data_IF_104612738084
#
_entry.id   IF_104612738084
#
_cell.length_a   1.000
_cell.length_b   1.000
_cell.length_c   1.000
_cell.angle_alpha   90.00
_cell.angle_beta   90.00
_cell.angle_gamma   90.00
#
_symmetry.space_group_name_H-M   'P 1'
#
loop_
_entity.id
_entity.type
_entity.pdbx_description
1 polymer ?
#
# COMPACT_ATOMS: atom_id res chain seq x y z
N UNK A 1 8.16 3.02 13.18
CA UNK A 1 9.28 1.44 12.59
C UNK A 1 8.39 0.64 11.58
N UNK A 2 7.29 -0.17 11.97
CA UNK A 2 6.06 -0.98 11.35
C UNK A 2 6.14 0.00 10.03
N UNK A 3 5.72 1.59 9.69
CA UNK A 3 5.58 1.90 8.49
C UNK A 3 6.95 1.99 7.48
N UNK A 4 8.06 1.55 8.16
CA UNK A 4 9.24 2.08 7.67
C UNK A 4 9.48 -0.09 6.66
N UNK A 5 8.86 -0.86 7.51
CA UNK A 5 9.72 -2.13 7.41
C UNK A 5 8.38 -2.88 6.15
N UNK A 6 7.22 -2.11 6.30
CA UNK A 6 5.97 -3.18 5.72
C UNK A 6 6.59 -3.02 4.20
N UNK A 7 7.27 -2.83 3.90
CA UNK A 7 7.51 -3.39 2.31
C UNK A 7 8.54 -4.37 1.96
N UNK A 8 9.49 -4.20 3.13
CA UNK A 8 10.68 -4.98 3.23
C UNK A 8 10.72 -5.80 3.86
N UNK A 9 10.09 -5.75 5.18
CA UNK A 9 10.25 -7.00 6.20
C UNK A 9 8.80 -7.06 6.95
N UNK A 10 8.14 -7.29 5.95
CA UNK A 10 6.18 -7.27 6.44
C UNK A 10 5.87 -7.70 7.41
N UNK A 11 6.35 -9.28 8.02
CA UNK A 11 6.33 -9.82 9.01
C UNK A 11 6.94 -8.76 10.44
N UNK A 12 8.23 -8.59 10.58
CA UNK A 12 8.72 -7.62 11.54
C UNK A 12 8.13 -6.44 11.68
N UNK A 13 6.91 -6.07 10.49
CA UNK A 13 6.34 -4.93 10.95
C UNK A 13 5.09 -5.32 11.38
N UNK A 14 4.51 -6.14 11.13
CA UNK A 14 3.53 -6.87 11.96
C UNK A 14 3.89 -6.90 12.97
N UNK A 15 4.92 -7.48 13.55
CA UNK A 15 5.11 -7.87 14.91
C UNK A 15 5.87 -6.36 15.74
N UNK A 16 6.07 -5.35 15.18
CA UNK A 16 5.88 -4.34 15.66
C UNK A 16 4.27 -3.55 16.06
N UNK A 17 3.61 -3.69 15.01
CA UNK A 17 2.53 -3.36 15.18
C UNK A 17 1.60 -4.02 16.41
N UNK A 18 2.23 -5.12 16.24
CA UNK A 18 1.07 -5.79 17.17
C UNK A 18 1.56 -5.47 18.72
N UNK A 19 2.65 -5.21 18.85
CA UNK A 19 3.49 -4.89 20.23
C UNK A 19 3.09 -3.24 20.61
N UNK A 20 2.79 -2.50 19.50
CA UNK A 20 2.09 -1.23 19.65
C UNK A 20 0.73 -1.25 20.26
N UNK A 21 -0.45 -2.42 19.43
CA UNK A 21 -1.59 -2.19 19.93
C UNK A 21 -1.97 -2.96 21.38
N UNK A 22 -1.02 -3.35 22.23
CA UNK A 22 -1.26 -4.08 23.82
C UNK A 22 -1.54 -2.52 23.87
N UNK A 23 -1.07 -1.05 24.03
CA UNK A 23 -0.89 0.01 24.83
C UNK A 23 -1.68 0.79 24.20
N UNK A 24 -2.01 0.91 22.57
CA UNK A 24 -2.64 1.95 22.18
C UNK A 24 -4.13 1.26 21.22
N UNK A 25 -4.46 -0.21 21.49
CA UNK A 25 -5.45 -0.86 20.98
C UNK A 25 -7.20 -0.08 20.91
N UNK A 26 -7.03 0.68 21.65
CA UNK A 26 -8.47 1.39 21.41
C UNK A 26 -8.43 2.82 20.37
N UNK A 27 -7.11 3.10 19.90
CA UNK A 27 -6.68 4.23 18.56
C UNK A 27 -7.30 3.56 17.45
N UNK A 28 -7.88 3.92 16.71
CA UNK A 28 -8.36 3.64 15.04
C UNK A 28 -6.90 3.47 14.37
N UNK A 29 -5.87 4.76 14.92
CA UNK A 29 -4.44 4.41 13.59
C UNK A 29 -3.88 3.09 14.07
N UNK A 30 -4.30 2.67 15.07
CA UNK A 30 -2.95 1.84 15.72
C UNK A 30 -3.88 0.26 15.41
N UNK A 31 -5.02 0.14 15.13
CA UNK A 31 -6.00 -0.53 14.49
C UNK A 31 -5.64 -0.84 12.30
N UNK A 32 -5.71 0.37 12.48
CA UNK A 32 -5.15 0.29 11.09
C UNK A 32 -3.75 0.01 10.24
N UNK A 33 -2.99 0.48 11.36
CA UNK A 33 -1.42 -0.24 11.36
C UNK A 33 -1.30 -1.63 11.30
N UNK A 34 -1.98 -1.94 12.25
CA UNK A 34 -1.79 -3.96 12.52
C UNK A 34 -2.64 -4.29 11.45
N UNK A 35 -3.83 -3.95 10.95
CA UNK A 35 -4.56 -4.53 9.83
C UNK A 35 -3.54 -4.38 8.09
N UNK A 36 -3.15 -3.31 8.28
CA UNK A 36 -2.07 -2.93 7.11
C UNK A 36 -1.10 -3.93 6.87
N UNK A 37 -0.17 -4.02 8.09
CA UNK A 37 0.65 -4.89 8.27
C UNK A 37 0.71 -6.23 8.36
N UNK A 38 -0.51 -7.01 8.63
CA UNK A 38 -1.14 -8.07 8.99
C UNK A 38 -1.28 -8.77 7.14
N UNK A 39 -1.87 -7.58 6.42
CA UNK A 39 -2.30 -7.38 5.59
C UNK A 39 -0.69 -8.00 3.81
N UNK A 40 0.05 -7.01 4.79
CA UNK A 40 1.43 -7.42 4.01
C UNK A 40 1.74 -8.47 4.11
N UNK A 41 1.78 -9.04 5.22
CA UNK A 41 2.53 -9.88 5.81
C UNK A 41 1.65 -11.61 5.50
N UNK A 42 0.66 -11.52 5.30
CA UNK A 42 -0.89 -12.28 4.37
C UNK A 42 -1.23 -13.15 5.31
N UNK A 43 -1.09 -12.63 6.64
CA UNK A 43 -2.15 -12.55 8.01
C UNK A 43 -3.61 -12.16 7.85
N UNK A 44 -4.13 -12.49 6.40
CA UNK A 44 -6.13 -11.86 5.95
C UNK A 44 -6.40 -12.01 7.07
N UNK A 45 -6.72 -13.73 7.72
CA UNK A 45 -7.54 -13.34 8.95
C UNK A 45 -7.66 -11.87 9.96
N UNK A 46 -6.42 -11.84 10.49
CA UNK A 46 -5.67 -10.88 11.30
C UNK A 46 -6.05 -9.65 10.84
N UNK A 47 -5.93 -9.43 9.74
CA UNK A 47 -6.21 -8.13 9.22
C UNK A 47 -7.63 -7.46 8.53
N UNK A 48 -8.47 -8.44 8.14
CA UNK A 48 -10.10 -8.30 8.58
C UNK A 48 -10.27 -7.77 9.66
N UNK A 49 -9.77 -8.83 10.98
CA UNK A 49 -10.38 -8.40 12.36
C UNK A 49 -10.16 -7.33 12.34
N UNK A 50 -8.80 -6.48 12.65
CA UNK A 50 -8.62 -5.34 12.44
C UNK A 50 -8.66 -3.98 12.04
N UNK A 51 -9.23 -4.57 10.93
CA UNK A 51 -10.25 -3.41 9.79
C UNK A 51 -11.43 -3.80 10.08
N UNK A 52 -12.04 -4.18 10.69
CA UNK A 52 -13.39 -4.14 10.86
C UNK A 52 -13.87 -3.93 12.47
N UNK A 53 -12.65 -4.09 13.22
CA UNK A 53 -11.89 -3.12 14.73
C UNK A 53 -11.90 -1.33 14.21
N UNK A 54 -11.17 -1.15 13.34
CA UNK A 54 -10.65 0.40 12.61
C UNK A 54 -11.82 0.97 11.94
N UNK A 55 -13.04 0.58 11.30
CA UNK A 55 -14.05 0.44 11.12
C UNK A 55 -15.22 0.71 11.83
N UNK A 56 -15.41 0.15 13.13
CA UNK A 56 -16.16 0.65 14.32
C UNK A 56 -15.85 1.40 15.21
N UNK A 57 -14.57 1.91 15.28
CA UNK A 57 -13.76 2.81 16.22
C UNK A 57 -13.88 4.03 15.16
N UNK A 58 -13.44 4.04 14.10
CA UNK A 58 -13.48 5.37 12.76
C UNK A 58 -15.00 5.95 11.94
N UNK A 59 -15.60 5.03 12.24
CA UNK A 59 -16.76 4.99 11.48
C UNK A 59 -16.38 5.00 9.36
N UNK A 60 -14.94 4.90 9.48
CA UNK A 60 -14.84 5.22 8.19
C UNK A 60 -14.55 3.63 7.17
N UNK A 61 -14.84 3.62 5.95
CA UNK A 61 -15.05 2.61 5.06
C UNK A 61 -13.66 2.64 4.04
N UNK A 62 -12.57 3.28 4.09
CA UNK A 62 -11.54 3.71 3.54
C UNK A 62 -10.77 2.23 3.17
N UNK A 63 -11.00 1.29 4.11
CA UNK A 63 -10.00 0.02 4.20
C UNK A 63 -11.03 -0.86 3.38
N UNK A 64 -11.98 -0.82 2.93
CA UNK A 64 -13.12 -1.82 2.32
C UNK A 64 -12.50 -2.40 0.90
N UNK A 65 -11.42 -1.70 -0.09
CA UNK A 65 -11.27 -2.58 -0.84
C UNK A 65 -9.76 -3.93 -0.38
N UNK A 66 -9.26 -3.17 0.75
CA UNK A 66 -8.18 -4.09 1.16
C UNK A 66 -8.47 -5.40 1.67
N UNK A 67 -10.63 -5.43 2.80
CA UNK A 67 -10.86 -5.91 3.53
C UNK A 67 -11.33 -7.06 2.56
N UNK A 68 -11.93 -6.34 0.80
CA UNK A 68 -12.16 -7.47 -0.19
C UNK A 68 -11.13 -8.71 -0.53
N UNK A 69 -9.81 -7.83 -0.60
CA UNK A 69 -9.04 -8.55 -1.12
C UNK A 69 -8.29 -9.35 0.00
N UNK A 70 -8.73 -9.42 1.47
CA UNK A 70 -8.42 -10.30 2.49
C UNK A 70 -9.30 -11.49 2.18
N UNK A 71 -10.10 -11.12 1.74
CA UNK A 71 -11.44 -12.49 1.46
C UNK A 71 -11.29 -13.08 0.68
N UNK A 72 -10.35 -12.82 -0.27
CA UNK A 72 -9.87 -13.44 -1.56
C UNK A 72 -8.56 -14.14 -1.50
N UNK A 73 -7.67 -13.50 -0.65
CA UNK A 73 -6.66 -14.44 0.01
C UNK A 73 -6.80 -15.27 1.33
N UNK A 74 -8.18 -15.37 1.75
CA UNK A 74 -8.62 -16.65 1.93
C UNK A 74 -9.36 -17.64 1.60
N UNK A 75 -8.99 -17.34 -0.17
CA UNK A 75 -9.94 -17.98 -1.05
C UNK A 75 -11.42 -18.26 -0.85
N UNK A 76 -11.78 -17.06 -0.44
CA UNK A 76 -13.62 -16.72 -0.28
C UNK A 76 -13.74 -15.63 -1.60
N UNK A 77 -13.54 -15.62 -2.77
CA UNK A 77 -13.70 -14.75 -3.96
C UNK A 77 -15.21 -14.38 -3.93
N UNK A 78 -16.28 -15.08 -3.61
CA UNK A 78 -17.94 -14.88 -3.62
C UNK A 78 -17.73 -13.33 -2.44
N UNK A 79 -17.44 -13.38 -1.25
CA UNK A 79 -17.34 -12.68 -0.21
C UNK A 79 -16.77 -11.76 -0.34
N UNK A 80 -15.89 -11.36 -1.44
CA UNK A 80 -14.94 -10.33 -1.77
C UNK A 80 -16.09 -9.65 -3.03
N UNK A 81 -16.72 -10.07 -3.17
CA UNK A 81 -18.06 -9.72 -4.13
C UNK A 81 -18.76 -9.02 -3.54
N UNK A 82 -19.69 -9.77 -2.15
CA UNK A 82 -20.98 -9.15 -1.19
C UNK A 82 -19.96 -7.78 -0.89
N UNK A 83 -18.34 -7.90 -0.20
CA UNK A 83 -18.09 -6.61 0.06
C UNK A 83 -18.13 -5.37 -1.28
N UNK A 84 -18.04 -5.53 -2.09
CA UNK A 84 -17.63 -4.71 -3.37
C UNK A 84 -19.05 -4.38 -3.94
N UNK A 85 -20.28 -4.92 -3.56
CA UNK A 85 -21.41 -4.78 -3.60
C UNK A 85 -22.64 -4.07 -2.66
N UNK A 86 -21.44 -4.16 -1.49
CA UNK A 86 -22.17 -3.65 0.12
C UNK A 86 -22.73 -2.18 -0.10
N UNK A 87 -23.65 -1.25 0.64
CA UNK A 87 -23.95 0.02 0.39
C UNK A 87 -22.73 0.68 0.97
N UNK A 88 -21.76 0.49 1.78
CA UNK A 88 -20.73 0.58 2.55
C UNK A 88 -20.15 0.91 1.46
N UNK A 89 -19.74 0.55 0.19
CA UNK A 89 -18.56 0.24 -0.93
C UNK A 89 -19.37 1.61 -1.89
N UNK A 90 -20.60 2.16 -2.17
CA UNK A 90 -21.29 3.52 -2.67
C UNK A 90 -20.68 4.48 -2.04
N UNK A 91 -20.03 4.58 -0.62
CA UNK A 91 -19.56 5.83 -0.29
C UNK A 91 -18.24 5.97 0.14
N UNK A 92 -17.54 5.35 -0.94
CA UNK A 92 -16.01 5.18 -1.14
C UNK A 92 -15.64 6.05 -2.26
N UNK A 93 -14.62 7.31 -2.15
CA UNK A 93 -14.36 8.48 -3.42
C UNK A 93 -13.53 7.51 -4.42
N UNK A 94 -13.48 8.24 -5.16
CA UNK A 94 -13.26 7.25 -6.76
C UNK A 94 -11.85 6.88 -6.70
N UNK A 95 -10.59 7.11 -5.83
CA UNK A 95 -9.79 6.05 -5.53
C UNK A 95 -10.38 4.48 -4.85
N UNK A 96 -11.08 4.29 -3.82
CA UNK A 96 -11.55 4.02 -2.91
C UNK A 96 -12.63 3.14 -4.34
N UNK A 97 -13.11 3.62 -5.30
CA UNK A 97 -14.24 2.67 -6.23
C UNK A 97 -12.97 1.95 -7.38
N UNK A 98 -12.44 2.51 -7.32
CA UNK A 98 -11.04 2.32 -8.13
C UNK A 98 -10.51 0.63 -7.90
N UNK A 99 -9.84 0.79 -6.40
CA UNK A 99 -9.26 0.06 -5.89
C UNK A 99 -10.43 -1.86 -5.58
N UNK A 100 -11.58 -1.52 -5.34
CA UNK A 100 -12.41 -2.08 -5.22
C UNK A 100 -12.98 -2.64 -6.02
N UNK A 101 -13.44 -2.20 -7.58
CA UNK A 101 -13.11 -3.13 -8.74
C UNK A 101 -12.23 -3.52 -9.12
N UNK A 102 -10.69 -3.44 -9.07
CA UNK A 102 -9.59 -4.55 -9.12
C UNK A 102 -9.81 -5.19 -8.40
N UNK A 103 -10.32 -5.24 -7.19
CA UNK A 103 -9.95 -6.17 -6.34
C UNK A 103 -11.67 -7.65 -7.08
N UNK A 104 -12.82 -7.07 -7.04
CA UNK A 104 -13.72 -7.55 -8.05
C UNK A 104 -13.33 -8.11 -8.69
N UNK A 105 -12.63 -7.67 -9.75
CA UNK A 105 -12.34 -8.14 -10.82
C UNK A 105 -11.09 -9.11 -10.70
N UNK A 106 -10.50 -9.24 -9.79
CA UNK A 106 -9.68 -10.81 -9.02
C UNK A 106 -10.45 -11.54 -8.50
N UNK A 107 -11.61 -11.72 -8.18
CA UNK A 107 -12.57 -12.50 -7.35
C UNK A 107 -13.20 -12.90 -8.03
N UNK A 108 -14.04 -12.00 -9.45
CA UNK A 108 -14.10 -12.77 -10.76
C UNK A 108 -13.14 -13.65 -11.60
N UNK A 109 -11.87 -13.46 -11.56
CA UNK A 109 -11.02 -14.25 -12.67
C UNK A 109 -10.88 -15.50 -11.07
N UNK A 110 -10.54 -15.35 -10.10
CA UNK A 110 -10.41 -16.56 -8.87
C UNK A 110 -11.83 -17.63 -9.52
N UNK A 111 -12.70 -16.92 -10.15
CA UNK A 111 -14.19 -17.91 -9.82
C UNK A 111 -13.89 -18.50 -11.48
N UNK A 112 -12.88 -17.95 -12.56
CA UNK A 112 -13.16 -18.39 -13.94
C UNK A 112 -14.09 -17.26 -14.91
N UNK A 113 -14.91 -16.34 -14.16
CA UNK A 113 -15.66 -15.87 -14.57
C UNK A 113 -15.04 -14.35 -15.32
N UNK A 114 -14.37 -14.41 -16.63
CA UNK A 114 -13.43 -13.63 -17.33
C UNK A 114 -13.95 -13.08 -17.85
N UNK A 115 -14.76 -13.18 -18.48
CA UNK A 115 -16.20 -11.57 -19.11
C UNK A 115 -16.54 -10.98 -18.25
N UNK A 116 -16.80 -11.43 -16.97
CA UNK A 116 -17.79 -10.71 -15.59
C UNK A 116 -16.55 -9.80 -14.96
N UNK A 117 -15.25 -10.20 -15.11
CA UNK A 117 -13.77 -9.56 -14.07
C UNK A 117 -13.44 -8.39 -15.54
N UNK A 118 -13.88 -8.45 -16.91
CA UNK A 118 -13.62 -7.22 -17.83
C UNK A 118 -14.75 -6.14 -16.97
N UNK A 119 -16.01 -6.71 -17.28
CA UNK A 119 -17.21 -5.96 -16.43
C UNK A 119 -17.40 -4.93 -15.42
N UNK A 120 -16.46 -5.76 -14.58
CA UNK A 120 -16.63 -5.08 -13.01
C UNK A 120 -15.60 -4.09 -12.68
N UNK A 121 -14.37 -3.50 -14.24
CA UNK A 121 -13.55 -2.62 -14.33
C UNK A 121 -13.95 -1.36 -15.11
N UNK A 122 -15.39 -2.22 -15.88
CA UNK A 122 -15.80 -1.23 -16.99
C UNK A 122 -16.69 -0.12 -15.93
N UNK A 123 -16.09 0.90 -15.07
CA UNK A 123 -16.63 2.08 -14.34
C UNK A 123 -16.53 3.69 -14.87
N UNK A 124 -16.90 4.27 -14.31
CA UNK A 124 -16.80 5.69 -14.43
C UNK A 124 -15.30 6.14 -14.67
N UNK A 125 -14.83 5.62 -13.55
CA UNK A 125 -13.02 5.40 -12.98
C UNK A 125 -12.60 5.43 -14.13
N UNK A 126 -12.78 4.58 -14.64
CA UNK A 126 -11.82 4.23 -16.16
C UNK A 126 -12.21 4.94 -17.50
N UNK A 127 -11.24 6.35 -17.31
CA UNK A 127 -11.16 7.28 -18.47
C UNK A 127 -9.65 7.23 -18.59
N UNK A 128 -9.86 6.82 -20.22
CA UNK A 128 -8.35 6.85 -21.19
C UNK A 128 -7.85 8.57 -21.25
N UNK A 129 -8.46 9.44 -21.20
CA UNK A 129 -8.19 10.63 -21.56
C UNK A 129 -7.58 11.50 -20.08
N UNK A 130 -7.71 10.48 -19.07
CA UNK A 130 -7.52 11.30 -17.73
C UNK A 130 -6.95 10.39 -16.81
N UNK A 131 -5.66 11.31 -16.45
CA UNK A 131 -5.01 10.68 -15.33
C UNK A 131 -4.91 11.18 -13.65
N UNK A 132 -4.79 10.17 -12.71
CA UNK A 132 -5.52 10.48 -11.36
C UNK A 132 -4.27 9.45 -11.01
N UNK A 133 -4.01 9.55 -9.72
CA UNK A 133 -3.67 8.56 -9.37
C UNK A 133 -3.86 7.04 -8.98
N UNK A 134 -4.97 7.00 -8.89
CA UNK A 134 -5.64 5.58 -9.48
C UNK A 134 -5.44 4.80 -10.63
N UNK A 135 -5.44 5.98 -11.70
CA UNK A 135 -5.46 5.42 -13.29
C UNK A 135 -4.48 4.26 -14.03
N UNK A 136 -2.87 4.85 -13.43
CA UNK A 136 -2.40 3.86 -13.89
C UNK A 136 -2.62 2.60 -13.30
N UNK A 137 -2.93 1.72 -12.23
CA UNK A 137 -2.96 0.86 -11.71
C UNK A 137 -4.84 0.05 -11.86
N UNK A 138 -5.69 1.17 -12.39
CA UNK A 138 -6.74 0.53 -12.72
C UNK A 138 -6.70 0.57 -14.49
N UNK A 139 -6.14 1.09 -15.02
CA UNK A 139 -5.68 0.46 -16.28
C UNK A 139 -4.95 -0.87 -16.74
N UNK A 140 -3.99 -0.62 -15.91
CA UNK A 140 -3.13 -1.95 -15.96
C UNK A 140 -4.32 -3.37 -15.12
N UNK A 141 -4.95 -3.05 -14.39
CA UNK A 141 -5.95 -4.47 -14.53
C UNK A 141 -7.03 -4.66 -15.80
N UNK A 142 -7.86 -3.82 -15.88
CA UNK A 142 -8.41 -3.85 -17.51
C UNK A 142 -7.53 -4.46 -18.29
N UNK A 143 -6.62 -3.78 -18.69
CA UNK A 143 -5.26 -4.96 -19.86
C UNK A 143 -5.56 -6.33 -19.70
N UNK A 144 -4.95 -6.84 -18.10
CA UNK A 144 -4.81 -8.03 -17.60
C UNK A 144 -6.11 -8.59 -17.95
N UNK A 145 -7.53 -8.19 -18.00
CA UNK A 145 -8.70 -8.92 -17.69
C UNK A 145 -9.30 -9.08 -19.24
N UNK A 146 -8.70 -7.95 -19.60
CA UNK A 146 -8.93 -8.13 -21.29
C UNK A 146 -8.09 -9.04 -21.95
N UNK A 147 -6.70 -9.00 -21.76
CA UNK A 147 -6.11 -10.23 -22.20
C UNK A 147 -6.42 -11.70 -21.86
N UNK A 148 -6.51 -11.61 -20.24
CA UNK A 148 -7.52 -12.75 -20.06
C UNK A 148 -8.88 -13.45 -20.84
N UNK A 149 -9.59 -12.80 -22.06
CA UNK A 149 -10.59 -12.54 -22.44
C UNK A 149 -10.32 -13.13 -23.94
N UNK A 150 -8.63 -13.12 -23.77
CA UNK A 150 -7.99 -13.03 -25.71
C UNK A 150 -8.15 -11.96 -26.77
N UNK A 151 -8.73 -10.33 -25.99
CA UNK A 151 -8.79 -8.81 -26.29
C UNK A 151 -7.41 -8.37 -26.46
N UNK A 152 -6.33 -8.72 -26.69
CA UNK A 152 -5.19 -8.98 -27.23
C UNK A 152 -4.74 -7.09 -27.41
N UNK A 153 -5.02 -7.05 -28.43
CA UNK A 153 -4.86 -5.79 -28.94
C UNK A 153 -5.37 -4.47 -28.28
N UNK A 154 -6.59 -4.78 -27.74
CA UNK A 154 -6.89 -3.81 -26.38
C UNK A 154 -6.55 -3.60 -24.85
N UNK A 155 -5.80 -4.66 -24.36
CA UNK A 155 -5.08 -4.75 -23.51
C UNK A 155 -3.63 -3.98 -24.11
N UNK A 156 -3.22 -4.04 -25.01
CA UNK A 156 -1.91 -3.22 -25.28
C UNK A 156 -2.27 -1.89 -25.40
N UNK A 157 -3.30 -1.29 -26.03
CA UNK A 157 -3.43 -0.12 -25.73
C UNK A 157 -3.68 0.02 -24.53
N UNK A 158 -4.05 -0.38 -23.31
CA UNK A 158 -4.16 0.23 -22.39
C UNK A 158 -2.95 -0.14 -21.49
N UNK A 159 -2.34 -0.52 -21.75
CA UNK A 159 -1.22 -1.43 -21.05
C UNK A 159 -0.44 0.38 -21.45
N UNK A 160 -0.18 0.35 -22.60
CA UNK A 160 0.50 1.53 -23.07
C UNK A 160 0.02 2.97 -22.05
N UNK A 161 -1.66 3.14 -22.10
CA UNK A 161 -2.33 4.15 -21.29
C UNK A 161 -1.65 4.65 -20.03
N UNK A 162 -1.66 2.91 -19.69
CA UNK A 162 -0.82 3.11 -18.04
C UNK A 162 0.30 3.56 -17.90
N UNK A 163 1.27 3.73 -19.49
CA UNK A 163 2.61 4.01 -18.98
C UNK A 163 2.61 5.77 -19.02
N UNK A 164 1.62 6.01 -19.97
CA UNK A 164 1.18 7.38 -20.12
C UNK A 164 1.04 7.87 -19.20
N UNK A 165 -0.13 7.42 -18.26
CA UNK A 165 -0.51 7.81 -17.56
C UNK A 165 0.30 8.06 -15.94
N UNK A 166 1.39 6.94 -15.71
CA UNK A 166 2.31 7.17 -14.54
C UNK A 166 3.09 8.45 -15.33
N UNK A 167 3.82 8.62 -16.15
CA UNK A 167 4.18 9.89 -16.62
C UNK A 167 3.66 10.74 -16.71
N UNK A 168 2.97 11.14 -17.00
CA UNK A 168 2.24 12.29 -17.02
C UNK A 168 1.75 12.64 -15.19
N UNK A 169 2.25 11.48 -14.05
CA UNK A 169 1.81 11.98 -12.67
C UNK A 169 3.60 11.79 -12.14
N UNK A 170 4.40 11.67 -13.05
CA UNK A 170 5.73 11.99 -12.46
C UNK A 170 5.83 10.19 -11.73
N UNK A 171 5.10 9.62 -11.80
CA UNK A 171 6.01 7.96 -11.01
C UNK A 171 6.35 7.10 -12.27
N UNK A 172 6.29 7.67 -13.29
CA UNK A 172 7.37 6.96 -14.37
C UNK A 172 8.42 6.72 -13.80
N UNK A 173 9.37 5.24 -14.53
CA UNK A 173 10.35 4.99 -13.23
C UNK A 173 11.50 5.98 -13.80
N UNK A 174 12.05 7.33 -12.89
CA UNK A 174 12.71 8.36 -13.22
C UNK A 174 13.46 7.20 -13.81
N UNK A 175 14.04 7.58 -15.28
CA UNK A 175 15.30 7.84 -15.64
C UNK A 175 16.20 8.00 -15.23
N UNK A 176 17.27 7.34 -14.65
CA UNK A 176 18.27 8.02 -13.83
C UNK A 176 18.80 8.91 -14.84
N UNK A 177 18.81 10.20 -13.95
CA UNK A 177 19.35 11.48 -14.84
C UNK A 177 20.27 11.32 -15.28
N UNK A 178 20.63 11.08 -17.04
CA UNK A 178 21.58 11.03 -17.77
C UNK A 178 22.72 12.09 -16.79
N UNK A 179 23.44 11.23 -15.65
CA UNK A 179 24.78 12.19 -15.04
C UNK A 179 25.49 12.44 -16.63
N UNK A 180 25.07 13.60 -17.55
CA UNK A 180 25.87 13.94 -18.18
C UNK A 180 27.07 14.65 -17.22
N UNK A 181 27.94 13.64 -17.15
CA UNK A 181 29.58 14.30 -17.07
C UNK A 181 30.17 14.84 -18.21
N UNK A 182 30.15 16.32 -17.40
CA UNK A 182 30.30 17.22 -18.64
C UNK A 182 31.69 17.24 -18.66
N UNK A 183 32.73 16.19 -18.48
CA UNK A 183 33.77 15.85 -18.68
C UNK A 183 34.45 17.10 -17.75
N UNK A 184 35.75 16.63 -16.76
CA UNK A 184 36.43 16.75 -16.49
C UNK A 184 37.60 18.08 -17.00
N UNK A 185 37.12 19.64 -16.75
CA UNK A 185 37.93 20.80 -17.46
C UNK A 185 39.29 20.45 -16.80
N UNK A 186 39.93 20.01 -17.42
CA UNK A 186 41.36 19.43 -17.52
C UNK A 186 42.03 20.86 -17.37
N UNK A 187 41.66 21.76 -18.56
CA UNK A 187 42.16 23.09 -18.75
C UNK A 187 41.30 24.07 -17.91
N UNK A 188 40.42 24.10 -17.10
CA UNK A 188 40.32 25.01 -15.86
C UNK A 188 41.00 24.94 -14.57
N UNK A 189 41.19 23.73 -14.27
CA UNK A 189 42.32 22.68 -13.02
C UNK A 189 43.65 23.17 -13.60
N UNK A 190 44.10 22.86 -14.48
CA UNK A 190 45.81 23.03 -15.01
C UNK A 190 45.33 24.83 -14.62
N UNK A 191 44.51 25.90 -15.20
CA UNK A 191 44.31 27.23 -14.60
C UNK A 191 44.38 27.63 -13.24
N UNK A 192 43.68 26.62 -12.40
CA UNK A 192 43.42 26.81 -11.12
C UNK A 192 45.25 26.63 -10.37
N UNK A 193 45.15 25.71 -10.89
CA UNK A 193 46.40 24.76 -9.99
C UNK A 193 47.69 25.98 -10.19
N UNK A 194 47.47 26.31 -11.46
CA UNK A 194 49.08 27.48 -12.24
C UNK A 194 48.70 28.72 -11.13
N UNK A 195 47.56 29.37 -10.87
CA UNK A 195 46.78 30.22 -10.14
C UNK A 195 47.50 30.34 -8.62
N UNK A 196 46.98 29.42 -7.77
CA UNK A 196 47.81 28.60 -6.70
C UNK A 196 48.96 28.70 -6.80
N UNK A 197 49.53 28.10 -7.56
CA UNK A 197 51.26 28.19 -7.33
C UNK A 197 51.98 29.89 -7.75
N UNK A 198 51.18 30.34 -8.44
CA UNK A 198 51.50 31.79 -8.67
C UNK A 198 51.11 32.91 -7.38
N UNK A 199 50.08 32.29 -6.38
CA UNK A 199 49.97 33.05 -4.94
C UNK A 199 50.59 32.84 -4.32
N UNK A 200 51.36 31.02 -4.00
CA UNK A 200 51.91 30.91 -3.11
C UNK A 200 53.61 30.91 -3.49
N UNK A 201 54.09 31.26 -4.61
CA UNK A 201 55.69 32.09 -4.87
C UNK A 201 55.48 33.61 -4.61
N UNK A 202 54.17 34.41 -4.63
CA UNK A 202 54.08 35.67 -4.02
C UNK A 202 54.24 35.36 -2.47
N UNK A 203 53.58 34.86 -1.85
CA UNK A 203 53.83 34.62 -0.91
C UNK A 203 54.75 34.56 -0.08
N UNK A 204 55.66 33.39 -1.01
CA UNK A 204 57.12 33.19 0.08
C UNK A 204 57.80 34.00 -0.69
N UNK A 205 57.92 35.10 -2.09
CA UNK A 205 58.61 36.42 -2.08
C UNK A 205 58.27 37.98 -1.03
N UNK A 206 56.99 37.28 -0.74
CA UNK A 206 56.59 38.27 0.32
C UNK A 206 57.26 38.77 1.50
N UNK A 207 57.58 36.86 2.03
CA UNK A 207 58.22 36.60 3.09
C UNK A 207 59.18 36.60 3.63
N UNK A 208 60.26 36.88 2.29
CA UNK A 208 61.55 36.60 1.93
C UNK A 208 62.29 38.53 2.17
N UNK A 209 61.17 39.30 1.63
CA UNK A 209 61.65 40.47 1.45
C UNK A 209 61.00 41.57 2.88
N UNK A 210 60.26 40.91 4.32
CA UNK A 210 60.68 41.41 5.14
C UNK A 210 61.40 42.08 5.99
N UNK A 211 61.56 42.92 6.13
CA UNK A 211 62.83 43.66 7.12
C UNK A 211 62.49 43.28 8.45
N UNK A 212 64.21 42.21 8.97
CA UNK A 212 64.53 41.41 10.38
C UNK A 212 63.95 42.81 11.17
N UNK A 213 63.16 43.26 12.08
CA UNK A 213 62.83 43.93 13.17
C UNK A 213 63.98 43.10 14.04
N UNK A 214 64.71 44.24 14.95
CA UNK A 214 65.51 44.46 15.92
C UNK A 214 64.74 44.46 16.65
N UNK A 215 65.32 43.35 17.75
CA UNK A 215 64.64 42.93 18.67
C UNK A 215 65.05 44.32 19.44
N UNK A 216 63.68 44.45 20.61
CA UNK A 216 63.59 45.42 21.54
C UNK A 216 62.94 44.81 22.78
N UNK A 217 63.73 44.44 23.82
CA UNK A 217 63.07 44.17 25.28
C UNK A 217 61.41 44.91 25.62
N UNK A 218 60.64 44.37 26.29
CA UNK A 218 59.45 44.82 27.04
C UNK A 218 58.31 43.93 26.91
N UNK A 219 57.72 43.52 28.26
CA UNK A 219 57.03 43.03 28.32
C UNK A 219 55.95 44.20 29.16
N UNK A 220 54.43 43.41 29.46
CA UNK A 220 54.00 42.34 29.15
C UNK A 220 52.27 43.29 28.88
N UNK A 221 51.70 42.26 28.42
CA UNK A 221 50.01 42.45 28.14
C UNK A 221 49.58 40.57 27.56
N UNK A 222 49.83 40.06 28.72
CA UNK A 222 48.67 38.95 29.03
C UNK A 222 46.99 39.46 29.60
N UNK A 223 46.78 39.89 28.55
CA UNK A 223 44.90 39.85 29.08
C UNK A 223 44.61 40.61 27.47
N UNK A 224 43.88 39.49 27.17
CA UNK A 224 43.14 39.71 26.03
C UNK A 224 42.68 38.44 24.85
N UNK A 225 42.78 37.62 25.59
CA UNK A 225 42.36 35.99 24.78
C UNK A 225 41.65 34.90 25.54
N UNK A 226 41.07 35.82 26.85
CA UNK A 226 40.00 34.68 27.32
C UNK A 226 38.71 34.96 27.38
N UNK A 227 38.60 35.62 26.88
CA UNK A 227 36.63 36.32 26.77
C UNK A 227 36.01 35.89 25.85
N UNK A 228 36.69 34.91 24.64
CA UNK A 228 35.28 34.10 23.64
C UNK A 228 35.34 32.67 23.49
N UNK A 229 35.89 32.30 24.57
CA UNK A 229 35.81 30.98 24.91
C UNK A 229 34.80 29.93 25.79
N UNK A 230 33.75 30.82 26.76
CA UNK A 230 32.95 31.14 27.79
C UNK A 230 31.27 31.22 27.66
N UNK A 231 31.24 31.00 26.11
CA UNK A 231 29.99 31.23 25.63
C UNK A 231 29.15 30.10 24.95
N UNK A 232 30.71 29.08 24.81
CA UNK A 232 29.35 27.71 23.87
C UNK A 232 29.14 26.55 24.93
N UNK A 233 29.40 26.55 26.32
CA UNK A 233 29.30 25.39 27.13
C UNK A 233 28.27 25.23 28.28
N UNK A 234 27.15 26.31 27.97
CA UNK A 234 26.51 26.62 29.17
C UNK A 234 24.45 26.55 28.89
N UNK A 235 24.40 25.47 28.06
CA UNK A 235 22.92 24.63 27.79
C UNK A 235 22.86 23.27 27.89
N UNK A 236 23.68 22.47 28.45
CA UNK A 236 23.37 21.15 28.89
C UNK A 236 23.50 21.05 30.36
N UNK A 237 22.85 21.28 31.05
CA UNK A 237 22.50 20.56 32.10
C UNK A 237 21.45 20.99 32.67
N UNK A 238 20.43 19.77 33.46
CA UNK A 238 19.29 19.93 34.52
C UNK A 238 18.09 20.07 34.09
N UNK A 239 17.49 18.99 33.48
CA UNK A 239 16.10 18.46 34.47
C UNK A 239 16.20 16.83 34.15
N UNK A 240 16.48 16.65 35.43
CA UNK A 240 16.16 14.70 35.43
C UNK A 240 14.48 15.02 36.18
N UNK A 241 14.01 14.22 35.74
CA UNK A 241 12.56 13.97 36.21
C UNK A 241 12.73 13.48 37.47
N UNK A 242 11.59 13.90 38.61
CA UNK A 242 11.65 13.40 39.75
C UNK A 242 10.06 12.63 39.74
N UNK A 243 10.89 11.12 40.28
CA UNK A 243 10.10 9.83 40.78
C UNK A 243 8.86 10.36 41.05
N UNK A 244 7.65 10.25 40.43
CA UNK A 244 6.52 10.18 41.18
C UNK A 244 5.44 8.59 40.76
N UNK A 245 6.31 8.12 42.37
CA UNK A 245 5.65 6.58 43.07
C UNK A 245 3.77 7.17 42.58
N UNK A 246 3.60 5.81 41.60
CA UNK A 246 2.10 5.64 41.12
C UNK A 246 1.79 4.15 41.61
N UNK A 247 0.96 4.22 42.90
CA UNK A 247 0.54 3.10 43.43
C UNK A 247 -0.25 2.18 42.21
N UNK A 248 0.41 1.09 42.84
CA UNK A 248 -0.08 -0.47 42.43
C UNK A 248 -1.44 -0.77 42.57
N UNK A 249 -2.38 -0.18 41.58
CA UNK A 249 -3.61 -0.84 41.74
C UNK A 249 -4.02 -1.35 40.42
N UNK A 250 -3.47 -2.97 41.04
CA UNK A 250 -4.57 -4.47 40.33
C UNK A 250 -5.77 -4.15 39.81
N UNK A 251 -6.05 -3.24 38.67
CA UNK A 251 -7.30 -4.13 38.20
C UNK A 251 -7.68 -4.87 37.47
N UNK A 252 -8.29 -6.37 38.49
CA UNK A 252 -8.48 -7.18 37.19
C UNK A 252 -9.33 -7.33 36.52
N UNK A 253 -9.22 -6.79 35.24
CA UNK A 253 -9.94 -7.17 34.12
C UNK A 253 -10.05 -8.42 33.67
N UNK A 254 -11.47 -8.87 33.97
CA UNK A 254 -12.25 -9.96 33.47
C UNK A 254 -12.27 -9.60 31.61
N UNK A 255 -11.40 -10.65 30.89
CA UNK A 255 -11.58 -10.98 29.91
C UNK A 255 -12.96 -12.19 29.85
N UNK A 256 -13.95 -11.12 29.77
CA UNK A 256 -14.75 -12.09 28.99
C UNK A 256 -14.53 -12.32 27.26
N UNK A 257 -14.70 -13.50 27.04
CA UNK A 257 -14.18 -14.62 26.26
C UNK A 257 -15.47 -14.96 25.71
N UNK A 258 -16.11 -13.67 25.22
CA UNK A 258 -17.48 -13.85 24.14
C UNK A 258 -16.95 -14.04 22.92
N UNK A 259 -16.54 -16.24 22.79
CA UNK A 259 -16.51 -16.89 21.81
C UNK A 259 -17.69 -16.64 21.73
N UNK A 260 -18.84 -16.22 20.44
CA UNK A 260 -19.53 -16.46 19.59
C UNK A 260 -19.80 -17.28 19.03
N UNK A 261 -19.50 -18.68 19.03
CA UNK A 261 -19.42 -19.99 18.12
C UNK A 261 -20.82 -19.91 17.57
N UNK A 262 -20.15 -19.48 16.11
CA UNK A 262 -21.46 -19.46 14.75
C UNK A 262 -21.38 -21.14 14.84
N UNK A 263 -22.55 -21.43 15.49
CA UNK A 263 -23.12 -23.26 14.89
C UNK A 263 -23.54 -22.72 13.96
N UNK A 264 -23.00 -22.47 12.84
CA UNK A 264 -23.84 -23.19 11.38
C UNK A 264 -24.29 -24.73 11.60
N UNK A 265 -25.87 -24.32 12.05
CA UNK A 265 -26.67 -25.78 12.20
C UNK A 265 -26.98 -26.05 11.23
N UNK A 266 -26.26 -26.96 10.48
CA UNK A 266 -26.90 -28.07 9.31
C UNK A 266 -28.03 -28.86 9.86
N UNK A 267 -28.57 -28.57 9.51
CA UNK A 267 -30.54 -29.35 9.22
C UNK A 267 -29.98 -30.80 8.28
N UNK A 268 -29.84 -31.56 8.83
CA UNK A 268 -29.94 -32.83 8.24
C UNK A 268 -31.48 -33.17 8.08
N UNK A 269 -31.84 -32.83 7.03
CA UNK A 269 -32.82 -33.76 6.27
C UNK A 269 -33.02 -35.00 6.51
N UNK A 270 -33.42 -35.62 7.74
CA UNK A 270 -34.11 -37.39 7.21
C UNK A 270 -35.09 -37.74 6.84
N UNK A 271 -34.29 -38.31 4.98
CA UNK A 271 -35.25 -38.62 4.40
C UNK A 271 -35.83 -40.36 4.98
N UNK A 272 -36.92 -39.98 5.76
CA UNK A 272 -37.36 -41.62 6.15
C UNK A 272 -38.33 -42.18 4.65
N UNK A 273 -37.64 -43.44 4.14
CA UNK A 273 -38.24 -44.30 3.25
C UNK A 273 -39.78 -45.05 3.83
N UNK A 274 -40.65 -44.78 3.34
CA UNK A 274 -41.52 -45.73 2.74
C UNK A 274 -42.26 -45.83 1.96
N UNK A 275 -42.41 -46.53 0.95
CA UNK A 275 -42.55 -47.93 0.93
C UNK A 275 -44.23 -48.41 0.07
N UNK A 276 -43.70 -48.86 -0.83
CA UNK A 276 -44.63 -49.61 -1.79
C UNK A 276 -45.62 -49.48 -2.18
N UNK A 277 -46.46 -49.29 -3.22
CA UNK A 277 -47.22 -50.23 -3.72
C UNK A 277 -47.39 -50.35 -5.40
N UNK A 278 -47.89 -51.17 -5.78
CA UNK A 278 -47.87 -52.02 -7.13
C UNK A 278 -48.96 -51.26 -8.04
N UNK A 279 -48.96 -51.23 -9.10
CA UNK A 279 -50.28 -51.06 -10.16
C UNK A 279 -49.80 -50.63 -11.51
N UNK A 280 -49.94 -51.43 -12.10
CA UNK A 280 -50.30 -52.31 -13.44
C UNK A 280 -51.08 -51.21 -14.27
N UNK A 281 -50.21 -51.68 -15.91
CA UNK A 281 -50.66 -51.83 -16.91
C UNK A 281 -51.45 -50.78 -18.04
N UNK A 282 -50.43 -51.03 -19.27
CA UNK A 282 -51.56 -51.01 -20.75
C UNK A 282 -52.28 -49.63 -21.14
N UNK A 283 -52.30 -49.11 -22.38
CA UNK A 283 -51.91 -50.11 -23.60
C UNK A 283 -51.97 -48.74 -24.75
N UNK A 284 -51.65 -49.29 -25.38
CA UNK A 284 -52.08 -49.30 -26.90
C UNK A 284 -52.23 -47.44 -27.63
N UNK A 285 -51.09 -47.58 -28.49
CA UNK A 285 -51.22 -47.40 -30.26
C UNK A 285 -51.65 -46.24 -30.25
N UNK A 286 -50.41 -45.54 -31.59
CA UNK A 286 -50.78 -45.67 -33.25
C UNK A 286 -52.07 -44.35 -33.52
N UNK A 287 -51.20 -43.42 -33.73
CA UNK A 287 -51.68 -43.14 -35.25
C UNK A 287 -50.25 -42.16 -36.33
N UNK A 288 -49.98 -42.39 -37.62
CA UNK A 288 -49.28 -42.39 -38.36
C UNK A 288 -50.19 -40.90 -39.21
N UNK A 289 -50.54 -39.93 -39.73
CA UNK A 289 -50.09 -39.23 -41.18
C UNK A 289 -50.01 -38.30 -41.43
N UNK A 290 -48.42 -37.57 -42.05
CA UNK A 290 -48.96 -37.44 -43.65
C UNK A 290 -49.35 -36.14 -43.93
N UNK A 291 -48.77 -35.12 -44.00
CA UNK A 291 -49.13 -34.39 -45.20
C UNK A 291 -48.44 -33.21 -45.18
N UNK A 292 -46.64 -33.07 -46.11
CA UNK A 292 -47.33 -33.06 -47.66
C UNK A 292 -47.39 -30.96 -48.02
N UNK A 293 -46.80 -30.71 -47.90
CA UNK A 293 -46.87 -29.80 -50.10
C UNK A 293 -47.60 -28.79 -50.02
N UNK A 294 -47.03 -27.76 -50.46
CA UNK A 294 -46.80 -26.54 -51.61
C UNK A 294 -46.17 -25.10 -50.84
N UNK A 295 -45.59 -24.86 -51.47
CA UNK A 295 -45.22 -24.24 -53.04
C UNK A 295 -45.49 -22.95 -53.05
N UNK A 296 -44.88 -21.69 -52.97
CA UNK A 296 -44.63 -20.38 -54.14
C UNK A 296 -45.85 -19.76 -53.44
N UNK A 297 -45.56 -18.49 -53.03
CA UNK A 297 -45.23 -17.37 -54.00
C UNK A 297 -44.50 -16.08 -53.35
#
# INVERSE_FOLDING_TARGET
MAGRLIDEEPELAFQHALAASRRGGRLAAVREAVGLTAYAAGHYGEALREFRTYRRISGSNVHLPVMADCERGLGRPDRALDVARSEEAQDLDAPGKAELAIVAAGARTDLGQLDAAVAELEIPQLDINRAFSYSPRLFRAYADALAGVGRDDEAEKWRKQAVVAENALGQGVDEEPDIIDLGWDEEEEAREEAERRRLLDRASQASETAPKAVSAEGAPAAQAAELHAAEATAELQDSEPQDASIDDQEADYFVSDDAESDEDSVEQDELESAGADAGSAADEQDDAAEHQDRRED
#
